data_IF_260292186798
#
_entry.id   IF_260292186798
#
_cell.length_a   1.000
_cell.length_b   1.000
_cell.length_c   1.000
_cell.angle_alpha   90.00
_cell.angle_beta   90.00
_cell.angle_gamma   90.00
#
_symmetry.space_group_name_H-M   'P 1'
#
loop_
_entity.id
_entity.type
_entity.pdbx_description
1 polymer ?
#
# COMPACT_ATOMS: atom_id res chain seq x y z
N UNK A 1 -4.72 -2.20 -30.21
CA UNK A 1 -5.95 -2.15 -29.13
C UNK A 1 -6.47 -0.92 -28.62
N UNK A 2 -7.19 -0.50 -29.37
CA UNK A 2 -7.70 0.92 -28.99
C UNK A 2 -8.24 0.55 -27.65
N UNK A 3 -7.93 1.14 -26.90
CA UNK A 3 -8.90 1.17 -25.58
C UNK A 3 -9.79 2.80 -25.80
N UNK A 4 -11.33 2.42 -25.85
CA UNK A 4 -12.40 3.28 -26.03
C UNK A 4 -12.24 3.75 -24.56
N UNK A 5 -11.81 4.96 -24.65
CA UNK A 5 -11.87 5.84 -23.32
C UNK A 5 -13.11 6.12 -22.73
N UNK A 6 -13.99 5.34 -21.69
CA UNK A 6 -15.00 5.63 -21.28
C UNK A 6 -15.41 7.55 -20.96
N UNK A 7 -16.59 7.76 -21.88
CA UNK A 7 -16.89 9.19 -21.85
C UNK A 7 -17.66 9.35 -20.84
N UNK A 8 -17.54 9.79 -20.04
CA UNK A 8 -18.48 9.86 -18.57
C UNK A 8 -19.89 10.76 -18.91
N UNK A 9 -21.32 10.69 -18.87
CA UNK A 9 -22.21 11.34 -19.30
C UNK A 9 -22.70 12.38 -18.41
N UNK A 10 -21.55 12.37 -17.32
CA UNK A 10 -22.67 13.44 -16.35
C UNK A 10 -21.88 14.84 -16.25
N UNK A 11 -22.49 15.85 -15.42
CA UNK A 11 -21.79 17.35 -15.35
C UNK A 11 -20.54 17.54 -14.41
N UNK A 12 -20.37 16.26 -13.61
CA UNK A 12 -19.28 15.83 -12.43
C UNK A 12 -18.06 15.23 -13.42
N UNK A 13 -17.04 15.77 -12.91
CA UNK A 13 -15.58 14.90 -13.77
C UNK A 13 -14.76 14.35 -12.52
N UNK A 14 -14.66 13.04 -13.08
CA UNK A 14 -13.69 12.00 -12.20
C UNK A 14 -12.72 12.53 -12.00
N UNK A 15 -12.06 12.73 -10.83
CA UNK A 15 -10.58 13.28 -10.64
C UNK A 15 -9.83 11.55 -9.70
N UNK A 16 -8.38 11.60 -10.44
CA UNK A 16 -7.73 10.30 -9.63
C UNK A 16 -6.62 11.16 -8.51
N UNK A 17 -6.48 10.84 -7.62
CA UNK A 17 -5.21 11.23 -7.01
C UNK A 17 -4.63 9.64 -5.99
N UNK A 18 -3.68 10.28 -6.42
CA UNK A 18 -2.62 8.91 -5.95
C UNK A 18 -1.55 9.57 -5.10
N UNK A 19 -1.61 8.58 -3.69
CA UNK A 19 -0.73 9.57 -2.69
C UNK A 19 0.14 8.23 -2.08
N UNK A 20 1.29 8.66 -2.32
CA UNK A 20 2.55 7.58 -2.15
C UNK A 20 2.73 6.97 -0.80
N UNK A 21 3.43 6.26 -0.42
CA UNK A 21 3.64 6.14 1.00
C UNK A 21 4.04 6.58 1.80
N UNK A 22 4.85 7.41 1.15
CA UNK A 22 5.40 9.05 2.12
C UNK A 22 4.79 10.03 2.72
N UNK A 23 3.75 9.63 1.60
CA UNK A 23 2.99 11.05 1.71
C UNK A 23 1.15 10.67 2.51
N UNK A 24 1.31 9.68 2.20
CA UNK A 24 0.20 8.89 3.35
C UNK A 24 0.78 8.81 5.13
N UNK A 25 1.87 8.26 5.07
CA UNK A 25 2.53 8.13 6.46
C UNK A 25 2.80 9.27 7.70
N UNK A 26 2.73 10.64 6.41
CA UNK A 26 3.32 11.97 7.12
C UNK A 26 1.95 13.11 7.31
N UNK A 27 1.12 12.36 6.52
CA UNK A 27 -0.24 13.09 6.53
C UNK A 27 -1.92 12.45 6.38
N UNK A 28 -2.11 11.34 7.36
CA UNK A 28 -3.82 11.25 7.32
C UNK A 28 -4.85 11.94 6.83
N UNK A 29 -4.62 13.40 8.08
CA UNK A 29 -5.40 14.68 7.97
C UNK A 29 -5.52 15.68 6.91
N UNK A 30 -4.11 16.15 5.78
CA UNK A 30 -4.42 16.49 4.43
C UNK A 30 -4.96 16.30 3.62
N UNK A 31 -5.15 14.84 3.46
CA UNK A 31 -5.80 14.22 2.33
C UNK A 31 -7.06 14.33 2.88
N UNK A 32 -8.02 14.29 3.51
CA UNK A 32 -9.14 14.93 3.57
C UNK A 32 -9.31 16.64 3.34
N UNK A 33 -8.81 16.86 3.87
CA UNK A 33 -8.50 18.28 3.37
C UNK A 33 -8.25 18.82 1.88
N UNK A 34 -7.74 18.11 1.11
CA UNK A 34 -7.37 18.21 -0.06
C UNK A 34 -9.03 18.00 -1.24
N UNK A 35 -9.78 17.37 -1.58
CA UNK A 35 -10.42 16.63 -1.67
C UNK A 35 -11.83 17.90 -1.49
N UNK A 36 -12.09 18.52 -3.41
CA UNK A 36 -13.11 19.54 -3.31
C UNK A 36 -14.57 18.27 -3.49
N UNK A 37 -15.21 18.57 -2.69
CA UNK A 37 -16.70 18.08 -2.52
C UNK A 37 -17.41 18.27 -4.02
N UNK A 38 -17.32 19.04 -4.98
CA UNK A 38 -17.75 19.50 -6.48
C UNK A 38 -17.60 17.84 -7.85
N UNK A 39 -16.22 17.49 -7.48
CA UNK A 39 -16.39 16.01 -8.23
C UNK A 39 -16.61 14.68 -7.55
N UNK A 40 -16.60 13.85 -8.58
CA UNK A 40 -16.28 12.43 -7.99
C UNK A 40 -14.93 11.92 -7.80
N UNK A 41 -14.64 11.53 -6.86
CA UNK A 41 -13.29 11.55 -6.23
C UNK A 41 -12.79 9.94 -6.42
N UNK A 42 -11.71 9.36 -7.05
CA UNK A 42 -10.91 8.58 -6.82
C UNK A 42 -9.65 8.54 -5.84
N UNK A 43 -9.46 8.06 -4.81
CA UNK A 43 -8.54 7.76 -3.86
C UNK A 43 -7.61 6.52 -4.30
N UNK A 44 -6.15 6.99 -4.59
CA UNK A 44 -5.46 5.88 -4.61
C UNK A 44 -4.25 6.09 -3.67
N UNK A 45 -4.49 5.02 -2.45
CA UNK A 45 -3.03 4.61 -1.52
C UNK A 45 -2.27 3.50 -1.29
N UNK A 46 -0.80 4.44 -1.64
CA UNK A 46 0.05 3.50 -1.33
C UNK A 46 0.06 2.74 -0.03
N UNK A 47 0.37 1.70 0.88
CA UNK A 47 1.11 1.23 1.96
C UNK A 47 1.89 2.31 2.39
N UNK A 48 1.68 2.60 4.15
CA UNK A 48 2.49 3.67 4.55
C UNK A 48 3.92 3.22 4.61
N UNK A 49 4.35 4.67 4.47
CA UNK A 49 5.99 4.33 4.95
C UNK A 49 6.81 5.72 5.95
N UNK A 50 7.04 5.54 6.99
CA UNK A 50 7.47 6.16 8.24
C UNK A 50 8.58 6.67 7.40
N UNK A 51 9.10 7.91 6.85
CA UNK A 51 10.56 8.74 6.89
C UNK A 51 10.65 8.62 5.22
N UNK A 52 11.14 7.25 4.66
CA UNK A 52 11.76 7.09 3.49
C UNK A 52 11.17 5.71 2.57
N UNK A 53 11.00 5.87 1.38
CA UNK A 53 10.81 4.76 0.78
C UNK A 53 11.40 3.35 1.03
N UNK A 54 12.46 3.28 1.57
CA UNK A 54 13.84 1.80 1.43
C UNK A 54 13.10 1.52 2.97
N UNK A 55 12.50 2.29 3.68
CA UNK A 55 12.49 1.72 4.78
C UNK A 55 10.27 1.28 4.84
N UNK A 56 10.00 1.35 4.02
CA UNK A 56 8.20 1.21 3.90
C UNK A 56 7.93 0.02 3.92
N UNK A 57 6.96 -0.49 4.55
CA UNK A 57 6.18 -1.44 4.98
C UNK A 57 6.36 -2.50 3.85
N UNK A 58 6.09 -1.59 2.36
CA UNK A 58 6.41 -2.36 1.40
C UNK A 58 7.83 -3.49 1.24
N UNK A 59 8.73 -2.92 1.21
CA UNK A 59 10.26 -3.13 1.26
C UNK A 59 10.88 -4.39 2.70
N UNK A 60 9.74 -4.02 3.63
CA UNK A 60 10.01 -5.00 4.92
C UNK A 60 9.41 -5.74 4.43
N UNK A 61 8.07 -5.99 4.20
CA UNK A 61 7.58 -7.29 3.74
C UNK A 61 7.63 -8.23 2.83
N UNK A 62 8.54 -7.25 1.97
CA UNK A 62 9.37 -7.97 0.69
C UNK A 62 10.67 -9.00 1.18
N UNK A 63 11.37 -8.60 1.90
CA UNK A 63 12.40 -8.75 2.92
C UNK A 63 12.04 -10.11 3.39
N UNK A 64 10.62 -10.04 4.29
CA UNK A 64 10.40 -11.49 5.10
C UNK A 64 9.91 -12.67 4.37
N UNK A 65 9.20 -11.87 3.56
CA UNK A 65 8.61 -12.85 2.35
C UNK A 65 9.69 -13.38 1.79
N UNK A 66 10.47 -12.84 1.40
CA UNK A 66 11.92 -13.84 0.66
C UNK A 66 12.68 -14.90 1.62
N UNK A 67 13.00 -14.34 2.80
CA UNK A 67 13.23 -15.51 4.25
C UNK A 67 12.22 -16.39 4.22
N UNK A 68 11.34 -16.20 4.37
CA UNK A 68 10.27 -17.36 4.40
C UNK A 68 10.48 -18.11 3.12
N UNK A 69 10.06 -17.60 1.77
CA UNK A 69 10.29 -18.41 1.04
C UNK A 69 11.66 -19.78 0.72
N UNK A 70 12.92 -19.09 1.13
CA UNK A 70 13.96 -19.62 1.21
C UNK A 70 14.07 -20.28 1.87
N UNK A 71 13.74 -20.39 2.93
CA UNK A 71 12.90 -21.84 4.12
C UNK A 71 12.53 -22.38 4.41
N UNK A 72 11.00 -22.56 3.52
CA UNK A 72 9.99 -23.90 2.76
C UNK A 72 11.08 -24.64 1.84
N UNK A 73 12.18 -24.83 1.91
CA UNK A 73 12.54 -26.34 1.19
C UNK A 73 13.33 -27.03 2.14
N UNK A 74 12.86 -26.93 3.49
CA UNK A 74 13.04 -28.13 4.30
C UNK A 74 12.06 -28.13 5.37
N UNK A 75 12.10 -29.44 6.34
CA UNK A 75 10.62 -29.62 6.96
C UNK A 75 10.44 -28.71 8.63
N UNK A 76 12.01 -29.15 9.15
CA UNK A 76 12.24 -28.21 10.63
C UNK A 76 12.43 -27.14 10.77
N UNK A 77 11.81 -25.84 9.80
CA UNK A 77 11.77 -24.49 9.57
C UNK A 77 10.41 -23.98 9.58
N UNK A 78 9.62 -24.62 9.58
CA UNK A 78 7.82 -24.17 9.43
C UNK A 78 7.46 -23.48 10.55
N UNK A 79 7.99 -23.92 12.17
CA UNK A 79 7.82 -22.78 13.11
C UNK A 79 7.85 -21.42 13.18
N UNK A 80 9.62 -21.56 12.74
CA UNK A 80 10.33 -19.86 12.56
C UNK A 80 10.10 -19.26 10.87
N UNK A 81 9.07 -19.87 10.48
CA UNK A 81 8.09 -19.00 9.16
C UNK A 81 6.96 -18.52 10.06
N UNK A 82 6.14 -19.64 10.71
CA UNK A 82 4.77 -18.94 10.97
C UNK A 82 5.29 -17.49 11.98
N UNK A 83 6.09 -17.85 12.93
CA UNK A 83 6.44 -16.89 14.29
C UNK A 83 7.15 -15.77 13.03
N UNK A 84 8.02 -15.61 11.94
CA UNK A 84 8.22 -14.74 11.30
C UNK A 84 7.14 -13.69 10.51
N UNK A 85 6.10 -14.41 10.48
CA UNK A 85 5.15 -14.07 9.64
C UNK A 85 3.92 -13.79 10.75
N UNK A 86 3.70 -14.02 11.70
CA UNK A 86 3.25 -13.49 12.47
C UNK A 86 3.70 -12.17 13.05
N UNK A 87 5.10 -12.16 13.54
CA UNK A 87 5.83 -10.79 13.58
C UNK A 87 5.71 -9.67 12.41
N UNK A 88 5.64 -10.03 11.35
CA UNK A 88 5.20 -9.40 9.94
C UNK A 88 3.35 -8.28 10.19
N UNK A 89 2.82 -9.27 10.69
CA UNK A 89 1.73 -8.56 10.56
C UNK A 89 1.61 -7.88 11.72
N UNK A 90 2.44 -7.77 13.12
CA UNK A 90 2.62 -6.93 14.07
C UNK A 90 3.44 -5.77 14.12
N UNK A 91 4.22 -6.13 13.10
CA UNK A 91 4.79 -5.22 12.44
C UNK A 91 3.98 -4.10 11.49
N UNK A 92 2.95 -4.35 11.12
CA UNK A 92 1.91 -3.52 9.85
C UNK A 92 1.53 -3.05 10.62
N UNK A 93 0.61 -3.54 11.49
CA UNK A 93 -0.05 -2.95 12.42
C UNK A 93 0.19 -1.90 13.20
N UNK A 94 1.25 -1.50 13.64
CA UNK A 94 2.07 -0.34 13.85
C UNK A 94 1.81 1.08 13.36
#
# INVERSE_FOLDING_TARGET
MNKSLLRHAGSKRWIAQKFDGTGVGRFPYTVGHTLTPSNKIVVVYSVRSYGNKVGGITNRLWKKLRRIAAASSDEEPQHNVVREARSLIQDIRK
#
